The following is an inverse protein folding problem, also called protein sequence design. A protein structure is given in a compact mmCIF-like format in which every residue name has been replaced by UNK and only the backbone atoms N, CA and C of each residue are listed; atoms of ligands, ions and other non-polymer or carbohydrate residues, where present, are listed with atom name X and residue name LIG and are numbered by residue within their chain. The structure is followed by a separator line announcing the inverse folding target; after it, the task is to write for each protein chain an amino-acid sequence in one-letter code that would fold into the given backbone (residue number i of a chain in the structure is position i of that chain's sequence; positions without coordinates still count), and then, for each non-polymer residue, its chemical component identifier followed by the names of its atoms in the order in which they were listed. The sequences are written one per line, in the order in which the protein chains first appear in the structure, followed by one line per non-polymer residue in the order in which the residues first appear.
data_IF_045878110609
#
_entry.id   IF_045878110609
#
_cell.length_a   1.000
_cell.length_b   1.000
_cell.length_c   1.000
_cell.angle_alpha   90.00
_cell.angle_beta   90.00
_cell.angle_gamma   90.00
#
_symmetry.space_group_name_H-M   'P 1'
#
loop_
_entity.id
_entity.type
_entity.pdbx_description
1 polymer ?
#
# COMPACT_ATOMS: atom_id res chain seq x y z
N UNK A 1 61.31 4.15 13.83
CA UNK A 1 60.58 3.12 13.99
C UNK A 1 59.23 2.99 13.15
N UNK A 2 59.29 2.25 12.21
CA UNK A 2 58.05 2.02 11.02
C UNK A 2 56.86 1.58 11.73
N UNK A 3 55.94 2.36 12.18
CA UNK A 3 54.28 1.78 12.22
C UNK A 3 53.83 1.50 11.09
N UNK A 4 53.92 -0.06 10.56
CA UNK A 4 52.91 -0.30 9.15
C UNK A 4 51.18 0.18 9.54
N UNK A 5 50.85 0.73 8.72
CA UNK A 5 48.97 0.84 8.76
C UNK A 5 49.08 -0.69 8.34
N UNK A 6 48.34 -1.37 9.37
CA UNK A 6 47.38 -2.48 8.88
C UNK A 6 46.17 -2.41 8.64
N UNK A 7 45.76 -1.87 8.14
CA UNK A 7 44.35 -1.62 7.03
C UNK A 7 43.84 -3.34 7.04
N UNK A 8 42.93 -3.52 7.84
CA UNK A 8 42.10 -5.34 7.86
C UNK A 8 40.98 -4.66 6.86
N UNK A 9 41.22 -5.22 5.85
CA UNK A 9 39.54 -5.27 4.97
C UNK A 9 38.33 -5.67 6.07
N UNK A 10 37.48 -5.39 6.19
CA UNK A 10 36.21 -5.48 6.85
C UNK A 10 35.52 -6.66 6.31
N UNK A 11 35.83 -8.16 5.99
CA UNK A 11 34.90 -8.48 4.95
C UNK A 11 33.43 -8.82 5.47
N UNK A 12 32.92 -8.46 6.69
CA UNK A 12 31.65 -8.70 6.78
C UNK A 12 30.66 -7.93 6.85
N UNK A 13 31.65 -6.15 6.90
CA UNK A 13 30.45 -4.72 6.13
C UNK A 13 30.11 -5.16 4.90
N UNK A 14 30.97 -5.51 3.66
CA UNK A 14 30.94 -6.12 2.24
C UNK A 14 29.79 -6.89 2.26
N UNK A 15 29.90 -7.87 3.05
CA UNK A 15 28.67 -9.22 2.80
C UNK A 15 27.13 -8.89 3.47
N UNK A 16 27.32 -7.98 4.59
CA UNK A 16 26.04 -7.24 4.96
C UNK A 16 25.53 -6.72 3.93
N UNK A 17 26.47 -5.59 3.47
CA UNK A 17 25.87 -4.67 2.60
C UNK A 17 24.84 -5.15 1.18
N UNK A 18 26.03 -6.33 0.99
CA UNK A 18 25.18 -7.05 -0.21
C UNK A 18 23.87 -8.04 0.13
N UNK A 19 24.10 -8.55 1.11
CA UNK A 19 22.76 -9.30 1.85
C UNK A 19 21.85 -8.07 1.57
N UNK A 20 21.98 -7.15 2.33
CA UNK A 20 21.12 -6.07 2.23
C UNK A 20 20.50 -5.44 0.95
N UNK A 21 21.39 -5.06 0.34
CA UNK A 21 21.12 -4.63 -1.21
C UNK A 21 20.75 -6.02 -1.73
N UNK A 22 20.85 -6.88 -1.84
CA UNK A 22 19.78 -8.08 -2.47
C UNK A 22 18.42 -8.09 -1.71
N UNK A 23 17.99 -7.94 -0.46
CA UNK A 23 16.87 -7.92 0.11
C UNK A 23 16.16 -6.74 -0.44
N UNK A 24 16.30 -5.35 -0.61
CA UNK A 24 15.99 -4.13 -0.95
C UNK A 24 15.47 -4.99 -2.20
N UNK A 25 16.52 -5.13 -2.89
CA UNK A 25 15.73 -5.31 -4.72
C UNK A 25 14.76 -6.70 -5.01
N UNK A 26 15.02 -7.80 -4.10
CA UNK A 26 13.79 -8.50 -3.75
C UNK A 26 12.40 -7.83 -3.53
N UNK A 27 12.60 -7.04 -2.57
CA UNK A 27 10.98 -6.15 -2.33
C UNK A 27 10.53 -5.59 -3.13
N UNK A 28 11.57 -4.57 -3.83
CA UNK A 28 11.14 -4.09 -5.18
C UNK A 28 10.57 -4.17 -5.73
N UNK A 29 10.96 -5.90 -6.80
CA UNK A 29 10.06 -6.47 -7.49
C UNK A 29 9.06 -7.19 -6.85
N UNK A 30 9.00 -7.50 -5.37
CA UNK A 30 7.64 -7.73 -5.11
C UNK A 30 6.63 -6.82 -5.15
N UNK A 31 6.86 -5.69 -4.36
CA UNK A 31 6.29 -4.73 -4.63
C UNK A 31 5.61 -4.34 -5.84
N UNK A 32 6.60 -4.42 -7.33
CA UNK A 32 5.87 -4.39 -8.42
C UNK A 32 5.01 -5.26 -8.99
N UNK A 33 5.28 -6.37 -8.67
CA UNK A 33 4.32 -7.79 -8.75
C UNK A 33 3.10 -7.40 -8.16
N UNK A 34 2.94 -6.93 -7.10
CA UNK A 34 1.39 -6.69 -6.03
C UNK A 34 1.04 -5.32 -7.19
N UNK A 35 1.54 -4.25 -7.14
CA UNK A 35 0.95 -3.39 -7.67
C UNK A 35 0.51 -3.56 -9.25
N UNK A 36 1.17 -3.98 -9.75
CA UNK A 36 0.47 -5.08 -11.26
C UNK A 36 -0.52 -5.53 -11.65
N UNK A 37 -0.89 -6.49 -10.34
CA UNK A 37 -2.28 -7.11 -10.33
C UNK A 37 -3.17 -6.01 -9.72
N UNK A 38 -3.08 -5.06 -8.65
CA UNK A 38 -4.00 -4.26 -8.18
C UNK A 38 -4.33 -3.09 -9.40
N UNK A 39 -3.31 -2.66 -9.92
CA UNK A 39 -3.57 -1.95 -11.83
C UNK A 39 -4.98 -2.86 -12.67
N UNK A 40 -3.80 -3.91 -12.63
CA UNK A 40 -4.71 -4.70 -13.62
C UNK A 40 -6.35 -4.80 -13.57
N UNK A 41 -6.76 -4.80 -12.53
CA UNK A 41 -7.75 -5.19 -11.89
C UNK A 41 -8.55 -3.65 -11.90
N UNK A 42 -8.30 -2.59 -11.59
CA UNK A 42 -8.28 -1.26 -11.58
C UNK A 42 -8.54 -0.49 -13.05
N UNK A 43 -7.70 -0.80 -14.13
CA UNK A 43 -7.79 -1.02 -15.60
C UNK A 43 -9.09 -1.53 -16.18
N UNK A 44 -8.91 -2.69 -15.46
CA UNK A 44 -10.51 -3.27 -16.07
C UNK A 44 -11.69 -2.50 -15.75
N UNK A 45 -11.31 -2.32 -14.45
CA UNK A 45 -12.90 -1.69 -13.88
C UNK A 45 -12.85 -0.16 -15.11
N UNK A 46 -11.71 0.64 -14.92
CA UNK A 46 -12.29 1.88 -16.01
C UNK A 46 -12.53 1.47 -17.80
N UNK A 47 -12.32 0.21 -17.65
CA UNK A 47 -12.86 0.13 -19.15
C UNK A 47 -14.20 -0.10 -18.82
N UNK A 48 -15.13 -0.98 -17.84
CA UNK A 48 -16.41 -1.38 -17.39
C UNK A 48 -17.25 0.14 -17.35
N UNK A 49 -16.99 0.85 -16.44
CA UNK A 49 -17.58 1.96 -15.85
C UNK A 49 -17.33 3.32 -15.96
N UNK A 50 -15.72 3.59 -16.58
CA UNK A 50 -14.98 4.38 -16.64
C UNK A 50 -14.34 5.09 -15.42
N UNK A 51 -14.63 6.22 -15.04
CA UNK A 51 -13.75 6.58 -13.81
C UNK A 51 -14.75 7.38 -12.57
N UNK A 52 -15.73 6.35 -12.39
CA UNK A 52 -16.70 6.61 -12.05
C UNK A 52 -16.48 6.89 -10.63
N UNK A 53 -15.52 6.92 -9.94
CA UNK A 53 -14.89 7.25 -8.54
C UNK A 53 -14.62 8.38 -8.65
N UNK A 54 -14.56 9.36 -9.39
CA UNK A 54 -14.66 11.06 -9.71
C UNK A 54 -15.55 11.85 -8.64
N UNK A 55 -16.55 11.39 -8.91
CA UNK A 55 -17.97 11.66 -7.84
C UNK A 55 -17.85 11.65 -6.49
N UNK A 56 -16.69 10.76 -5.84
CA UNK A 56 -16.59 10.19 -4.20
C UNK A 56 -15.93 11.71 -3.81
N UNK A 57 -16.11 12.08 -2.92
CA UNK A 57 -15.68 12.70 -2.06
C UNK A 57 -14.09 11.78 -0.86
N UNK A 58 -13.11 12.77 -0.50
CA UNK A 58 -12.02 12.21 -0.18
C UNK A 58 -12.79 10.91 1.57
N UNK A 59 -13.17 11.58 2.52
CA UNK A 59 -14.31 10.89 3.18
C UNK A 59 -15.04 9.61 2.71
N UNK A 60 -15.61 9.20 1.30
CA UNK A 60 -16.15 8.52 1.07
C UNK A 60 -15.44 7.46 0.65
N UNK A 61 -13.92 7.99 0.27
CA UNK A 61 -12.94 6.49 -0.37
C UNK A 61 -12.11 6.23 1.09
N UNK A 62 -12.00 7.26 2.53
CA UNK A 62 -11.71 6.63 3.33
C UNK A 62 -12.49 5.59 4.20
N UNK A 63 -14.20 5.85 4.15
CA UNK A 63 -15.09 4.87 4.13
C UNK A 63 -14.77 3.50 3.79
N UNK A 64 -15.00 3.96 2.18
CA UNK A 64 -14.50 2.33 1.34
C UNK A 64 -13.36 1.60 2.03
N UNK A 65 -12.39 2.22 2.26
CA UNK A 65 -11.23 1.57 2.89
C UNK A 65 -11.85 1.18 4.83
N UNK A 66 -12.19 1.90 5.19
CA UNK A 66 -13.10 1.35 6.55
C UNK A 66 -13.63 -0.01 6.32
N UNK A 67 -14.81 0.13 5.29
CA UNK A 67 -15.65 -1.35 5.34
C UNK A 67 -14.37 -2.72 4.60
N UNK A 68 -13.74 -2.43 4.48
CA UNK A 68 -12.71 -3.26 3.79
C UNK A 68 -12.00 -3.72 5.15
N UNK A 69 -11.31 -3.26 5.71
CA UNK A 69 -10.20 -3.28 6.91
C UNK A 69 -11.18 -3.89 8.10
N UNK A 70 -12.80 -3.28 8.48
CA UNK A 70 -13.28 -4.15 9.13
C UNK A 70 -13.75 -5.19 8.72
N UNK A 71 -13.80 -5.88 7.28
CA UNK A 71 -13.93 -6.92 6.69
C UNK A 71 -12.92 -7.79 7.18
N UNK A 72 -11.88 -8.00 6.92
CA UNK A 72 -10.62 -8.46 7.44
C UNK A 72 -10.66 -8.63 8.88
N UNK A 73 -10.79 -7.39 9.93
CA UNK A 73 -10.29 -8.02 11.26
C UNK A 73 -11.92 -8.64 11.89
N UNK A 74 -13.24 -9.08 10.94
CA UNK A 74 -13.69 -9.65 11.50
C UNK A 74 -13.90 -10.77 10.98
N UNK A 75 -13.08 -11.21 9.44
CA UNK A 75 -12.59 -12.87 9.14
C UNK A 75 -11.70 -13.38 10.04
N UNK A 76 -10.28 -12.32 10.59
CA UNK A 76 -9.79 -12.29 11.37
C UNK A 76 -9.76 -13.01 12.62
N UNK A 77 -10.90 -12.69 13.16
CA UNK A 77 -11.25 -12.95 14.32
C UNK A 77 -12.31 -13.94 14.60
N UNK A 78 -13.04 -14.09 13.81
CA UNK A 78 -14.62 -15.37 13.52
C UNK A 78 -14.05 -16.68 12.28
N UNK A 79 -12.70 -16.13 11.64
CA UNK A 79 -12.72 -17.78 10.58
C UNK A 79 -13.85 -17.26 9.64
N UNK A 80 -15.07 -16.66 9.31
CA UNK A 80 -15.85 -16.72 8.84
C UNK A 80 -16.09 -15.68 7.78
N UNK A 81 -16.10 -15.94 6.13
CA UNK A 81 -16.95 -14.55 5.65
C UNK A 81 -18.46 -15.32 4.80
N UNK A 82 -18.85 -14.37 5.22
CA UNK A 82 -20.24 -14.35 4.59
C UNK A 82 -20.59 -13.82 2.93
N UNK A 83 -19.63 -13.04 2.62
CA UNK A 83 -19.82 -12.32 1.44
C UNK A 83 -18.41 -13.12 0.50
N UNK A 84 -17.76 -14.33 1.02
CA UNK A 84 -16.99 -14.94 0.23
C UNK A 84 -15.60 -13.85 -0.51
N UNK A 85 -15.59 -12.48 -0.11
CA UNK A 85 -14.47 -12.21 -0.46
C UNK A 85 -12.91 -12.86 0.85
N UNK A 86 -12.31 -13.24 -0.24
CA UNK A 86 -10.63 -13.44 0.24
C UNK A 86 -9.90 -12.05 1.40
N UNK A 87 -9.51 -12.52 1.91
CA UNK A 87 -8.49 -11.19 2.59
C UNK A 87 -7.34 -10.58 1.58
N UNK A 88 -7.10 -11.52 0.70
CA UNK A 88 -6.12 -10.49 -0.29
C UNK A 88 -7.02 -9.97 -1.48
N UNK A 89 -8.14 -10.38 -1.82
CA UNK A 89 -9.29 -8.92 -2.01
C UNK A 89 -9.53 -8.05 -1.82
N UNK A 90 -9.30 -7.95 -0.20
CA UNK A 90 -9.59 -6.94 0.63
C UNK A 90 -8.57 -6.02 0.18
N UNK A 91 -7.51 -6.55 0.83
CA UNK A 91 -6.39 -5.40 0.40
C UNK A 91 -6.05 -5.03 -0.84
N UNK A 92 -5.84 -5.33 -2.05
CA UNK A 92 -6.08 -5.22 -2.89
C UNK A 92 -6.84 -4.08 -3.26
N UNK A 93 -8.25 -4.05 -2.84
CA UNK A 93 -9.50 -2.91 -2.36
C UNK A 93 -8.57 -1.70 -1.66
N UNK A 94 -8.08 -1.78 -0.85
CA UNK A 94 -7.36 -1.11 0.22
C UNK A 94 -6.30 -0.08 -0.65
N UNK A 95 -5.26 -1.36 -1.37
CA UNK A 95 -4.33 -0.37 -2.57
C UNK A 95 -5.12 0.26 -3.73
N UNK A 96 -5.93 -0.15 -4.51
CA UNK A 96 -6.64 0.76 -4.75
C UNK A 96 -7.60 1.74 -4.75
N UNK A 97 -8.10 1.71 -3.16
CA UNK A 97 -8.97 2.25 -3.01
C UNK A 97 -8.04 3.47 -2.02
N UNK A 98 -6.60 3.35 -1.98
CA UNK A 98 -5.57 4.21 -1.78
C UNK A 98 -5.26 5.27 -2.34
N UNK A 99 -4.54 4.50 -3.53
CA UNK A 99 -4.24 5.51 -4.86
C UNK A 99 -5.37 6.25 -5.27
N UNK A 100 -6.86 5.60 -5.57
CA UNK A 100 -8.04 6.52 -5.90
C UNK A 100 -7.94 7.58 -4.76
N UNK A 101 -8.02 7.26 -3.30
CA UNK A 101 -8.04 8.68 -2.75
C UNK A 101 -6.86 9.42 -2.43
N UNK A 102 -5.70 9.56 -2.85
CA UNK A 102 -4.44 10.32 -3.62
C UNK A 102 -5.05 10.85 -4.70
N UNK A 103 -5.40 10.60 -6.30
CA UNK A 103 -5.77 10.96 -6.88
C UNK A 103 -7.33 12.10 -6.45
N UNK A 104 -7.80 11.39 -6.04
CA UNK A 104 -9.39 12.99 -5.37
C UNK A 104 -8.71 14.01 -4.49
N UNK A 105 -7.75 13.90 -3.24
CA UNK A 105 -6.78 14.87 -2.82
C UNK A 105 -6.06 15.58 -3.86
N UNK A 106 -5.64 15.50 -4.67
CA UNK A 106 -5.03 15.82 -5.79
C UNK A 106 -6.19 16.67 -6.95
N UNK A 107 -6.84 16.07 -7.71
CA UNK A 107 -7.65 16.92 -8.66
C UNK A 107 -9.20 17.11 -7.74
N UNK A 108 -9.09 16.81 -6.45
CA UNK A 108 -10.92 17.09 -5.93
C UNK A 108 -11.88 16.21 -6.69
N UNK A 109 -13.26 16.36 -6.08
CA UNK A 109 -13.86 15.27 -6.59
C UNK A 109 -14.83 16.49 -7.81
N UNK A 110 -15.65 15.57 -9.01
CA UNK A 110 -16.15 16.25 -10.16
C UNK A 110 -17.52 15.12 -10.05
N UNK A 111 -18.14 16.02 -10.44
CA UNK A 111 -19.63 15.77 -10.88
C UNK A 111 -19.66 15.07 -12.39
N UNK A 112 -18.75 15.01 -12.95
CA UNK A 112 -18.11 14.44 -14.50
C UNK A 112 -17.15 13.50 -14.31
N UNK A 113 -17.48 12.20 -14.64
CA UNK A 113 -16.59 11.51 -14.27
C UNK A 113 -16.06 10.65 -16.33
N UNK A 114 -16.35 11.40 -16.96
CA UNK A 114 -15.86 11.70 -18.58
C UNK A 114 -14.57 11.93 -18.77
N UNK A 115 -13.35 10.80 -17.86
CA UNK A 115 -11.94 11.44 -18.02
C UNK A 115 -11.04 9.99 -18.93
N UNK A 116 -10.50 10.99 -19.60
CA UNK A 116 -9.05 9.79 -20.13
C UNK A 116 -9.14 8.58 -19.64
N UNK A 117 -9.34 7.54 -19.44
CA UNK A 117 -8.40 6.30 -18.88
C UNK A 117 -7.17 6.30 -19.14
N UNK A 118 -6.31 7.16 -20.12
CA UNK A 118 -4.91 6.78 -19.73
C UNK A 118 -4.31 7.98 -19.22
N UNK A 119 -5.07 9.45 -19.21
CA UNK A 119 -4.59 10.06 -17.28
C UNK A 119 -4.78 9.40 -16.63
N UNK A 120 -5.82 9.01 -16.01
CA UNK A 120 -6.35 8.24 -14.89
C UNK A 120 -5.01 6.89 -14.58
N UNK A 121 -4.81 6.02 -15.19
CA UNK A 121 -3.47 5.31 -15.30
C UNK A 121 -2.10 5.80 -15.38
N UNK A 122 -1.86 7.24 -15.63
CA UNK A 122 -0.92 8.16 -15.37
C UNK A 122 -0.49 8.39 -13.68
N UNK A 123 -1.47 9.06 -13.59
CA UNK A 123 -2.25 8.96 -12.07
C UNK A 123 -1.70 7.72 -11.29
N UNK A 124 -2.67 6.97 -11.53
CA UNK A 124 -2.36 5.28 -10.59
C UNK A 124 -0.78 5.39 -10.49
N UNK A 125 0.17 5.09 -11.89
CA UNK A 125 1.22 4.70 -11.81
C UNK A 125 2.44 5.84 -11.05
N UNK A 126 2.32 6.67 -11.14
CA UNK A 126 2.88 8.15 -10.34
C UNK A 126 2.41 7.82 -8.79
N UNK A 127 1.17 7.52 -8.13
CA UNK A 127 0.98 7.67 -6.53
C UNK A 127 2.04 5.63 -6.33
N UNK A 128 1.55 5.15 -7.59
CA UNK A 128 2.25 4.02 -7.12
C UNK A 128 3.56 3.63 -6.83
N UNK A 129 4.16 4.68 -7.89
CA UNK A 129 5.67 5.05 -7.37
C UNK A 129 5.88 5.70 -6.32
N UNK A 130 5.57 6.73 -6.30
CA UNK A 130 5.72 7.34 -4.77
C UNK A 130 5.68 6.57 -3.46
N UNK A 131 4.56 5.84 -3.49
CA UNK A 131 4.20 5.14 -2.24
C UNK A 131 5.34 4.03 -2.61
N UNK A 132 5.98 3.52 -3.58
CA UNK A 132 7.33 2.77 -3.49
C UNK A 132 8.61 2.76 -3.09
N UNK A 133 8.85 3.97 -3.52
CA UNK A 133 9.77 5.29 -3.40
C UNK A 133 9.81 5.15 -1.07
N UNK A 134 8.93 5.72 -1.10
CA UNK A 134 8.66 5.97 0.58
C UNK A 134 8.72 4.78 0.90
N UNK A 135 8.35 3.54 0.78
CA UNK A 135 8.30 2.26 1.19
C UNK A 135 9.88 1.84 1.17
N UNK A 136 10.40 2.21 0.35
CA UNK A 136 12.14 1.73 -0.02
C UNK A 136 13.20 2.32 0.95
N UNK A 137 12.90 3.70 0.84
CA UNK A 137 13.40 4.96 2.32
C UNK A 137 12.80 4.01 4.15
N UNK A 138 11.89 3.76 4.04
CA UNK A 138 11.42 3.31 5.57
C UNK A 138 12.02 2.11 5.42
N UNK A 139 12.27 1.36 4.42
CA UNK A 139 12.57 -0.13 4.82
C UNK A 139 14.08 -0.41 5.10
N UNK A 140 14.66 1.25 4.09
CA UNK A 140 16.47 1.23 4.61
C UNK A 140 16.77 1.33 5.95
N UNK A 141 15.31 2.32 6.88
CA UNK A 141 16.03 2.77 8.05
C UNK A 141 15.41 1.34 8.71
N UNK A 142 14.27 0.95 8.77
CA UNK A 142 13.72 -0.11 9.85
C UNK A 142 13.98 -1.53 9.41
N UNK A 143 15.12 -1.89 7.93
CA UNK A 143 14.92 -3.62 7.85
C UNK A 143 14.26 -4.45 7.33
N UNK A 144 13.65 -3.80 6.58
CA UNK A 144 12.58 -4.44 6.67
C UNK A 144 11.10 -5.44 7.96
N UNK A 145 11.47 -4.90 9.25
CA UNK A 145 10.40 -5.59 10.23
C UNK A 145 9.09 -5.37 10.01
N UNK A 146 8.75 -5.38 9.09
CA UNK A 146 7.53 -5.83 8.64
C UNK A 146 7.21 -6.83 8.33
N UNK A 147 8.40 -7.72 7.44
CA UNK A 147 8.39 -9.58 7.41
C UNK A 147 7.77 -10.41 8.30
N UNK A 148 8.26 -9.62 9.96
CA UNK A 148 8.40 -10.44 11.05
C UNK A 148 6.85 -10.10 11.54
N UNK A 149 6.29 -9.31 10.86
CA UNK A 149 4.75 -8.58 11.30
C UNK A 149 4.08 -9.62 11.24
N UNK A 150 2.59 -10.37 12.37
CA UNK A 150 1.65 -10.60 11.98
C UNK A 150 0.82 -9.94 10.91
N UNK A 151 -0.03 -10.69 9.57
CA UNK A 151 -0.68 -10.04 9.15
C UNK A 151 -2.11 -9.05 9.85
N UNK A 152 -2.48 -9.82 10.96
CA UNK A 152 -3.63 -8.88 11.81
C UNK A 152 -3.20 -7.70 12.38
N UNK A 153 -1.69 -7.72 12.94
CA UNK A 153 -1.41 -6.53 13.46
C UNK A 153 -0.81 -5.40 12.14
N UNK A 154 -0.52 -6.34 11.04
CA UNK A 154 -0.48 -5.28 10.00
C UNK A 154 -1.79 -4.08 9.88
N UNK A 155 -2.73 -5.47 9.77
CA UNK A 155 -4.56 -4.91 9.37
C UNK A 155 -4.60 -3.93 10.41
N UNK A 156 -4.43 -4.22 11.53
CA UNK A 156 -4.95 -3.14 13.16
C UNK A 156 -4.00 -1.77 12.76
N UNK A 157 -2.81 -1.86 12.31
CA UNK A 157 -1.73 -0.40 11.66
C UNK A 157 -2.72 0.21 10.18
N UNK A 158 -3.33 -0.16 9.52
CA UNK A 158 -4.43 -0.15 8.16
C UNK A 158 -5.41 0.76 9.10
N UNK A 159 -6.23 -0.23 9.99
CA UNK A 159 -7.39 0.44 10.99
C UNK A 159 -7.31 1.45 11.53
N UNK A 160 -6.02 1.61 12.04
CA UNK A 160 -5.37 2.91 12.76
C UNK A 160 -4.99 3.85 11.81
N UNK A 161 -4.73 4.22 10.65
CA UNK A 161 -4.47 4.71 9.20
C UNK A 161 -6.20 5.23 9.29
N UNK A 162 -6.76 4.15 8.93
CA UNK A 162 -8.37 5.10 8.52
C UNK A 162 -8.84 5.52 9.83
N UNK A 163 -8.54 5.32 10.85
CA UNK A 163 -9.48 6.17 12.03
C UNK A 163 -8.69 7.74 12.01
N UNK A 164 -7.01 7.96 12.41
CA UNK A 164 -7.12 9.27 12.06
C UNK A 164 -7.22 10.02 10.90
N UNK A 165 -7.57 9.15 9.77
CA UNK A 165 -7.50 10.15 8.32
C UNK A 165 -8.91 10.35 8.68
N UNK A 166 -10.02 9.92 9.44
CA UNK A 166 -11.57 10.34 9.73
C UNK A 166 -11.29 11.61 10.54
N UNK A 167 -10.71 11.65 11.90
CA UNK A 167 -10.77 12.43 12.22
C UNK A 167 -10.20 14.03 11.94
N UNK A 168 -8.98 13.53 10.66
CA UNK A 168 -8.35 15.27 10.17
C UNK A 168 -9.86 15.58 9.33
N UNK A 169 -9.66 14.72 7.99
CA UNK A 169 -11.14 14.78 7.53
C UNK A 169 -12.33 15.67 8.58
N UNK A 170 -13.07 15.51 9.58
CA UNK A 170 -13.83 15.91 10.70
C UNK A 170 -13.26 17.19 10.96
N UNK A 171 -11.86 17.77 10.92
CA UNK A 171 -11.26 18.72 11.47
C UNK A 171 -10.70 19.63 10.39
N UNK A 172 -11.53 19.23 9.35
CA UNK A 172 -11.21 20.32 7.61
C UNK A 172 -10.22 20.01 7.74
N UNK A 173 -8.99 18.83 7.64
CA UNK A 173 -7.58 19.05 7.21
C UNK A 173 -6.68 19.44 7.93
N UNK A 174 -7.21 19.89 8.94
CA UNK A 174 -5.96 20.72 10.12
C UNK A 174 -5.47 19.50 10.65
N UNK A 175 -4.12 19.73 11.17
CA UNK A 175 -3.34 19.04 12.08
C UNK A 175 -2.66 20.01 12.95
N UNK A 176 -1.97 19.55 13.83
CA UNK A 176 -0.91 20.24 14.94
C UNK A 176 0.25 19.64 14.32
N UNK A 177 0.51 18.50 14.43
CA UNK A 177 1.89 18.09 14.27
C UNK A 177 1.70 16.52 13.61
N UNK A 178 1.02 16.59 13.64
CA UNK A 178 0.70 15.25 12.41
C UNK A 178 0.73 15.28 11.32
N UNK A 179 1.09 14.74 10.32
CA UNK A 179 1.16 14.21 8.64
C UNK A 179 -0.25 13.85 8.41
N UNK A 180 -0.73 14.51 7.14
CA UNK A 180 -2.00 15.34 6.64
C UNK A 180 -2.19 13.81 6.08
N UNK A 181 -3.52 14.17 5.28
CA UNK A 181 -4.75 13.00 5.29
C UNK A 181 -3.52 12.05 4.27
N UNK A 182 -2.90 13.05 3.16
CA UNK A 182 -2.12 12.03 1.97
C UNK A 182 -0.88 11.15 2.38
N UNK A 183 -0.46 11.38 3.69
CA UNK A 183 0.67 10.12 4.28
C UNK A 183 0.11 9.02 5.40
N UNK A 184 -0.95 8.89 5.50
CA UNK A 184 -1.80 8.22 5.81
C UNK A 184 -2.45 7.11 4.70
N UNK A 185 -2.71 7.86 3.83
CA UNK A 185 -3.31 6.80 2.63
C UNK A 185 -1.95 6.21 1.73
N UNK A 186 -0.97 6.99 1.88
CA UNK A 186 0.68 6.03 1.70
C UNK A 186 0.67 4.76 2.27
N UNK A 187 0.39 5.44 4.01
CA UNK A 187 0.53 4.32 4.98
C UNK A 187 -0.16 2.98 4.53
N UNK A 188 -1.86 3.14 4.64
CA UNK A 188 -2.37 1.94 4.14
C UNK A 188 -2.14 1.70 3.30
N UNK A 189 -1.55 2.36 1.93
CA UNK A 189 -1.42 1.47 0.76
C UNK A 189 -0.13 0.34 1.15
N UNK A 190 0.80 0.98 1.35
CA UNK A 190 2.11 0.31 1.66
C UNK A 190 1.72 -0.91 2.62
N UNK A 191 1.35 -0.68 3.89
CA UNK A 191 0.41 -1.84 4.71
C UNK A 191 0.09 -2.56 4.29
N UNK A 192 -1.21 -2.46 3.13
CA UNK A 192 -1.89 -3.66 2.75
C UNK A 192 -0.84 -3.98 1.09
N UNK A 193 0.25 -3.72 0.44
CA UNK A 193 1.09 -4.40 -0.08
C UNK A 193 1.85 -5.38 0.52
N UNK A 194 2.60 -4.57 1.92
CA UNK A 194 3.21 -5.53 2.49
C UNK A 194 2.16 -6.81 3.02
N UNK A 195 0.71 -6.63 3.59
CA UNK A 195 0.08 -7.92 3.54
C UNK A 195 -0.01 -8.96 2.35
N UNK A 196 0.32 -8.89 0.96
CA UNK A 196 0.01 -9.17 -0.55
C UNK A 196 1.08 -9.87 -0.76
N UNK A 197 2.42 -9.34 -0.08
CA UNK A 197 3.55 -9.55 -0.42
C UNK A 197 3.69 -10.99 0.65
N UNK A 198 3.41 -11.04 1.83
CA UNK A 198 3.45 -11.77 2.91
C UNK A 198 2.17 -13.23 1.72
N UNK A 199 1.53 -13.00 1.96
CA UNK A 199 0.58 -13.71 0.93
C UNK A 199 0.97 -14.82 0.11
N UNK A 200 1.55 -13.74 -1.05
CA UNK A 200 2.04 -14.38 -2.15
C UNK A 200 3.78 -15.02 -1.48
N UNK A 201 4.16 -15.03 -0.72
CA UNK A 201 5.39 -16.03 -0.21
C UNK A 201 5.15 -17.27 1.00
N UNK A 202 3.40 -17.09 1.13
CA UNK A 202 3.09 -18.13 1.43
C UNK A 202 2.63 -19.41 0.70
N UNK A 203 2.03 -18.84 -0.48
CA UNK A 203 1.27 -19.44 -0.91
C UNK A 203 2.24 -19.57 -2.54
N UNK A 204 2.72 -20.74 -2.53
CA UNK A 204 3.59 -21.04 -3.96
C UNK A 204 2.90 -20.66 -5.47
N UNK A 205 1.77 -20.26 -5.82
CA UNK A 205 0.84 -20.17 -6.39
C UNK A 205 -0.07 -19.07 -6.14
N UNK A 206 0.78 -17.67 -5.76
CA UNK A 206 -0.03 -16.84 -5.59
C UNK A 206 -0.46 -16.25 -7.31
N UNK A 207 -1.53 -16.95 -8.06
CA UNK A 207 -2.65 -16.81 -8.79
C UNK A 207 -3.81 -16.21 -8.26
N UNK A 208 -4.17 -14.59 -8.31
CA UNK A 208 -5.97 -14.38 -7.78
C UNK A 208 -6.63 -14.53 -9.10
N UNK A 209 -7.25 -15.71 -8.74
CA UNK A 209 -8.58 -15.98 -9.95
C UNK A 209 -9.15 -15.04 -9.94
N UNK A 210 -9.15 -14.50 -11.09
CA UNK A 210 -9.93 -12.63 -11.16
C UNK A 210 -11.41 -13.15 -11.99
N UNK A 211 -12.31 -13.24 -10.95
CA UNK A 211 -13.93 -13.21 -11.12
C UNK A 211 -14.02 -11.99 -11.68
#
# INVERSE_FOLDING_TARGET
VNLKNSGFPFPHKILIFEKFRNFMQKTSKQFDEVISVCRDLFSKKLTDYGASFRVLRTPSLTDQIFIKVKSLRNFQTTGISKVGESEEENFIAIVNYSIIGLIQLEKGFADDFKQDKNEILVLYDRFANEAKELMMRKNHDYGEAWREMRISSITDLIYQKVLRTKQIEDNAGETLVSEGIDANYFDMLNYAVFCLIKFSENDAEFKPEII
#
